data_IF_103485223736
#
_entry.id   IF_103485223736
#
_cell.length_a   1.000
_cell.length_b   1.000
_cell.length_c   1.000
_cell.angle_alpha   90.00
_cell.angle_beta   90.00
_cell.angle_gamma   90.00
#
_symmetry.space_group_name_H-M   'P 1'
#
loop_
_entity.id
_entity.type
_entity.pdbx_description
1 polymer ?
#
# COMPACT_ATOMS: atom_id res chain seq x y z
N UNK A 1 22.69 -18.63 -2.07
CA UNK A 1 21.73 -18.19 -1.58
C UNK A 1 20.95 -17.97 -3.47
N UNK A 2 19.49 -18.27 -3.10
CA UNK A 2 18.42 -18.29 -4.68
C UNK A 2 18.71 -16.11 -4.68
N UNK A 3 18.91 -15.69 -6.40
CA UNK A 3 19.43 -14.71 -6.62
C UNK A 3 17.30 -14.62 -6.98
N UNK A 4 16.50 -13.56 -6.40
CA UNK A 4 15.46 -13.35 -6.32
C UNK A 4 15.04 -12.23 -7.14
N UNK A 5 15.83 -11.60 -7.76
CA UNK A 5 15.37 -9.99 -8.54
C UNK A 5 15.04 -10.42 -9.48
N UNK A 6 13.84 -9.30 -9.93
CA UNK A 6 12.83 -9.68 -10.99
C UNK A 6 13.49 -7.85 -11.42
N UNK A 7 12.47 -8.06 -12.78
CA UNK A 7 12.19 -6.97 -13.86
C UNK A 7 10.65 -6.70 -13.75
N UNK A 8 10.32 -5.63 -13.66
CA UNK A 8 9.13 -5.20 -14.83
C UNK A 8 9.23 -4.39 -15.22
N UNK A 9 8.97 -4.44 -16.96
CA UNK A 9 9.77 -3.55 -17.68
C UNK A 9 10.95 -2.75 -17.41
N UNK A 10 10.93 -1.32 -17.29
CA UNK A 10 12.11 -0.98 -16.63
C UNK A 10 12.30 -1.00 -14.56
N UNK A 11 11.28 -1.35 -14.30
CA UNK A 11 11.72 -1.22 -12.91
C UNK A 11 12.35 -2.65 -12.28
N UNK A 12 13.35 -2.58 -11.71
CA UNK A 12 13.90 -3.40 -10.91
C UNK A 12 13.63 -3.47 -9.43
N UNK A 13 13.43 -5.01 -9.07
CA UNK A 13 13.18 -5.51 -7.51
C UNK A 13 14.15 -6.24 -6.89
N UNK A 14 14.29 -6.00 -5.99
CA UNK A 14 15.06 -7.14 -5.23
C UNK A 14 14.46 -8.59 -4.97
N UNK A 15 13.42 -8.69 -5.26
CA UNK A 15 12.38 -10.09 -5.02
C UNK A 15 10.83 -9.70 -5.34
N UNK A 16 9.90 -10.69 -6.21
CA UNK A 16 8.83 -10.77 -6.48
C UNK A 16 7.79 -10.24 -5.20
N UNK A 17 8.49 -10.01 -4.19
CA UNK A 17 6.98 -9.67 -2.71
C UNK A 17 6.21 -8.38 -3.11
N UNK A 18 5.67 -8.16 -2.94
CA UNK A 18 4.68 -6.69 -3.18
C UNK A 18 3.83 -6.75 -2.43
N UNK A 19 3.44 -5.76 -1.75
CA UNK A 19 1.84 -5.32 -0.95
C UNK A 19 1.18 -5.21 -2.02
N UNK A 20 -0.43 -4.96 -1.46
CA UNK A 20 -1.02 -4.90 -2.54
C UNK A 20 -2.66 -3.60 -2.15
N UNK A 21 -2.32 -2.29 -2.71
CA UNK A 21 -2.96 -1.44 -2.70
C UNK A 21 -4.46 -1.76 -1.55
N UNK A 22 -4.31 -1.24 -0.47
CA UNK A 22 -5.51 -1.02 0.19
C UNK A 22 -5.02 -1.92 1.51
N UNK A 23 -4.19 -2.45 1.17
CA UNK A 23 -3.65 -3.60 2.16
C UNK A 23 -2.90 -3.24 3.57
N UNK A 24 -1.71 -2.18 2.93
CA UNK A 24 -0.92 -1.59 3.72
C UNK A 24 -0.54 -0.22 3.75
N UNK A 25 -1.85 0.32 3.90
CA UNK A 25 -1.69 1.97 4.01
C UNK A 25 -0.20 2.59 3.41
N UNK A 26 -0.03 3.52 4.02
CA UNK A 26 1.52 4.10 3.10
C UNK A 26 2.74 3.37 3.36
N UNK A 27 2.82 1.69 4.52
CA UNK A 27 3.86 1.07 4.32
C UNK A 27 4.73 1.88 6.14
N UNK A 28 4.98 2.73 6.53
CA UNK A 28 5.68 3.10 7.69
C UNK A 28 4.40 3.15 8.41
N UNK A 29 3.47 2.25 8.89
CA UNK A 29 2.64 2.31 9.87
C UNK A 29 3.22 0.57 10.41
N UNK A 30 3.85 0.05 9.70
CA UNK A 30 3.97 -1.38 9.92
C UNK A 30 5.95 -1.42 10.22
N UNK A 31 6.07 -0.60 10.42
CA UNK A 31 7.49 -0.73 10.33
C UNK A 31 8.24 -1.24 11.90
N UNK A 32 7.33 -1.17 12.89
CA UNK A 32 7.55 -1.53 13.83
C UNK A 32 6.90 -2.69 14.34
N UNK A 33 6.58 -3.36 13.14
CA UNK A 33 6.42 -5.00 13.38
C UNK A 33 6.86 -5.91 12.64
N UNK A 34 8.29 -5.34 11.20
CA UNK A 34 8.45 -6.33 10.49
C UNK A 34 9.74 -4.87 9.52
N UNK A 35 10.66 -5.63 9.26
CA UNK A 35 11.50 -4.90 8.07
C UNK A 35 11.20 -4.80 6.93
N UNK A 36 10.75 -3.48 6.80
CA UNK A 36 9.56 -3.30 5.32
C UNK A 36 10.48 -3.36 3.99
N UNK A 37 11.98 -2.68 4.54
CA UNK A 37 13.72 -3.21 3.48
C UNK A 37 13.20 -4.26 2.97
N UNK A 38 13.03 -5.45 3.36
CA UNK A 38 13.13 -6.91 3.10
C UNK A 38 12.48 -7.46 2.45
N UNK A 39 11.00 -6.73 1.62
CA UNK A 39 10.45 -7.01 0.77
C UNK A 39 10.69 -6.20 -0.91
N UNK A 40 9.98 -6.66 -1.98
CA UNK A 40 10.61 -5.98 -3.43
C UNK A 40 10.12 -4.98 -3.38
N UNK A 41 8.63 -4.66 -3.12
CA UNK A 41 8.13 -3.05 -3.52
C UNK A 41 6.79 -3.05 -2.51
N UNK A 42 6.41 -1.53 -2.21
CA UNK A 42 5.06 -1.36 -1.23
C UNK A 42 4.27 -0.32 -2.62
N UNK A 43 3.14 -1.29 -2.55
CA UNK A 43 1.72 -0.26 -2.89
C UNK A 43 1.09 0.55 -2.04
N UNK A 44 1.53 1.61 -2.22
CA UNK A 44 0.60 2.30 -1.00
C UNK A 44 -0.86 2.54 -1.67
N UNK A 45 -1.66 3.63 -0.37
CA UNK A 45 -2.72 3.82 -0.91
C UNK A 45 -3.39 4.44 -2.04
N UNK A 46 -4.28 3.84 -2.94
CA UNK A 46 -4.97 4.82 -4.19
C UNK A 46 -5.07 6.67 -3.36
N UNK A 47 -4.46 7.29 -4.20
CA UNK A 47 -3.64 9.02 -3.82
C UNK A 47 -4.57 9.82 -4.48
N UNK A 48 -5.69 10.81 -4.06
CA UNK A 48 -6.41 11.85 -4.49
C UNK A 48 -5.51 13.06 -4.61
N UNK A 49 -5.81 13.84 -5.03
CA UNK A 49 -5.13 15.26 -5.49
C UNK A 49 -4.98 15.97 -4.21
N UNK A 50 -6.19 15.97 -3.01
CA UNK A 50 -6.26 16.84 -1.67
C UNK A 50 -6.34 15.56 -0.74
N UNK A 51 -6.36 15.24 0.47
CA UNK A 51 -7.11 14.63 1.61
C UNK A 51 -8.32 14.40 0.95
N UNK A 52 -8.73 13.07 1.37
CA UNK A 52 -10.03 12.39 1.44
C UNK A 52 -10.13 11.47 2.92
N UNK A 53 -11.63 11.54 3.40
CA UNK A 53 -11.78 10.97 4.29
C UNK A 53 -12.53 9.76 4.09
N UNK A 54 -13.35 9.78 3.30
CA UNK A 54 -13.90 8.24 2.91
C UNK A 54 -15.45 8.39 3.16
N UNK A 55 -15.77 7.68 2.67
CA UNK A 55 -17.37 7.84 2.86
C UNK A 55 -17.77 7.65 4.50
N UNK A 56 -18.55 7.69 4.69
CA UNK A 56 -19.23 7.73 6.29
C UNK A 56 -19.18 6.06 6.36
N UNK A 57 -19.50 5.62 7.91
CA UNK A 57 -19.31 4.07 8.44
C UNK A 57 -20.64 4.19 8.54
N UNK A 58 -20.83 2.41 8.47
CA UNK A 58 -20.56 1.79 8.34
C UNK A 58 -19.57 1.49 6.71
N UNK A 59 -18.93 0.71 6.32
CA UNK A 59 -17.71 1.13 5.47
C UNK A 59 -17.34 -0.85 5.49
N UNK A 60 -17.68 -1.02 5.90
CA UNK A 60 -17.17 -2.54 5.85
C UNK A 60 -18.40 -3.66 6.09
N UNK A 61 -18.84 -4.78 5.14
CA UNK A 61 -19.76 -5.76 5.33
C UNK A 61 -19.04 -7.16 5.82
N UNK A 62 -19.54 -8.27 6.43
CA UNK A 62 -18.81 -9.71 6.34
C UNK A 62 -19.77 -10.37 5.58
N UNK A 63 -19.78 -10.78 4.05
CA UNK A 63 -20.36 -11.73 3.44
C UNK A 63 -20.04 -13.37 4.07
N UNK A 64 -20.88 -14.34 3.74
CA UNK A 64 -20.71 -15.65 4.38
C UNK A 64 -18.74 -16.10 3.52
N UNK A 65 -18.75 -15.73 2.30
CA UNK A 65 -17.40 -16.14 1.76
C UNK A 65 -16.37 -15.47 1.95
N UNK A 66 -16.52 -13.49 2.14
CA UNK A 66 -15.72 -12.90 2.46
C UNK A 66 -16.12 -11.54 3.00
N UNK A 67 -15.93 -10.35 2.36
CA UNK A 67 -16.41 -9.11 2.97
C UNK A 67 -16.53 -7.75 1.60
N UNK A 68 -17.30 -7.61 2.18
CA UNK A 68 -17.39 -6.12 1.07
C UNK A 68 -17.19 -4.83 1.86
N UNK A 69 -16.59 -3.73 0.67
CA UNK A 69 -16.02 -2.35 1.68
C UNK A 69 -16.74 -1.10 0.84
N UNK A 70 -16.66 0.00 1.40
CA UNK A 70 -17.20 0.88 0.89
C UNK A 70 -16.33 2.44 1.40
N UNK A 71 -14.59 1.93 1.52
CA UNK A 71 -13.95 2.93 2.67
C UNK A 71 -13.91 4.12 1.29
N UNK A 72 -13.92 4.18 0.07
CA UNK A 72 -14.09 5.38 -0.34
C UNK A 72 -13.03 5.90 -0.95
N UNK A 73 -11.82 5.53 -1.17
CA UNK A 73 -10.52 6.14 -1.16
C UNK A 73 -9.99 7.05 0.22
N UNK A 74 -10.45 6.44 0.79
CA UNK A 74 -9.59 7.11 2.00
C UNK A 74 -8.66 7.21 2.35
N UNK A 75 -7.47 8.61 2.18
CA UNK A 75 -6.29 8.83 1.61
C UNK A 75 -5.81 10.38 2.48
N UNK A 76 -4.78 10.48 2.66
CA UNK A 76 -3.91 12.17 3.10
C UNK A 76 -2.99 12.87 2.32
N UNK A 77 -4.15 12.30 1.03
CA UNK A 77 -3.39 13.49 -0.25
C UNK A 77 -1.92 13.18 -1.01
N UNK A 78 -2.19 13.58 -2.36
CA UNK A 78 -0.88 13.36 -2.60
C UNK A 78 0.30 13.96 -2.26
N UNK A 79 0.66 14.73 -1.68
CA UNK A 79 1.74 15.55 -1.06
C UNK A 79 2.02 14.18 0.01
N UNK A 80 1.45 13.59 0.94
CA UNK A 80 1.60 12.91 2.08
C UNK A 80 2.24 11.71 1.15
N UNK A 81 1.23 10.96 0.37
CA UNK A 81 1.71 9.65 -0.45
C UNK A 81 2.94 9.42 -0.79
N UNK A 82 2.98 11.03 -1.58
CA UNK A 82 4.56 11.22 -2.45
C UNK A 82 5.80 11.28 -1.60
N UNK A 83 5.57 11.66 -0.76
CA UNK A 83 6.70 11.63 0.57
C UNK A 83 6.72 10.11 1.01
N UNK A 84 5.84 9.52 1.34
CA UNK A 84 5.95 8.25 1.87
C UNK A 84 6.82 7.30 0.87
N UNK A 85 6.44 7.43 -0.22
CA UNK A 85 7.43 6.78 -1.64
C UNK A 85 8.28 7.07 -1.84
N UNK A 86 8.92 8.68 -1.72
CA UNK A 86 10.18 8.64 -1.18
C UNK A 86 11.42 8.09 -0.53
N UNK A 87 10.75 8.20 0.65
CA UNK A 87 11.54 7.30 2.29
C UNK A 87 11.22 5.79 1.92
N UNK A 88 11.00 4.77 0.81
CA UNK A 88 10.66 3.83 0.08
C UNK A 88 12.28 3.59 -0.96
N UNK A 89 12.76 4.53 -1.29
CA UNK A 89 13.26 4.49 -2.71
C UNK A 89 14.83 4.53 -2.14
#
# INVERSE_FOLDING_TARGET
>A
MANLDIKIGKLQLKNPVMTASGTFGYGTEYSDFMDISRIGGIIVKGTTLRDRQGNQYPRMAETPSGMLNAVGLQNKGVEIGRASCRERV
#
